data_IF_731261414991
#
_entry.id   IF_731261414991
#
_cell.length_a   1.000
_cell.length_b   1.000
_cell.length_c   1.000
_cell.angle_alpha   90.00
_cell.angle_beta   90.00
_cell.angle_gamma   90.00
#
_symmetry.space_group_name_H-M   'P 1'
#
loop_
_entity.id
_entity.type
_entity.pdbx_description
1 polymer ?
#
# COMPACT_ATOMS: atom_id res chain seq x y z
N UNK A 1 5.61 -8.59 -33.21
CA UNK A 1 6.55 -9.34 -32.26
C UNK A 1 7.72 -7.99 -31.60
N UNK A 2 7.39 -7.61 -30.69
CA UNK A 2 7.61 -6.75 -29.94
C UNK A 2 8.40 -7.95 -28.57
N UNK A 3 10.02 -7.42 -28.23
CA UNK A 3 10.83 -7.89 -27.22
C UNK A 3 10.34 -7.44 -25.89
N UNK A 4 9.68 -8.13 -25.05
CA UNK A 4 9.47 -7.65 -23.94
C UNK A 4 11.68 -6.84 -23.53
N UNK A 5 11.07 -6.09 -22.96
CA UNK A 5 12.41 -5.77 -22.29
C UNK A 5 12.25 -6.21 -20.71
N UNK A 6 12.94 -7.09 -20.83
CA UNK A 6 13.78 -7.36 -19.08
C UNK A 6 13.98 -6.26 -19.07
N UNK A 7 13.48 -5.65 -17.89
CA UNK A 7 14.31 -4.05 -16.96
C UNK A 7 14.61 -5.22 -16.25
N UNK A 8 16.06 -4.60 -15.72
CA UNK A 8 16.40 -6.04 -14.38
C UNK A 8 15.74 -5.47 -13.29
N UNK A 9 15.52 -6.53 -12.53
CA UNK A 9 14.86 -6.91 -11.30
C UNK A 9 15.66 -6.37 -10.53
N UNK A 10 16.48 -5.01 -10.56
CA UNK A 10 17.40 -4.32 -9.44
C UNK A 10 17.21 -3.17 -9.48
N UNK A 11 16.84 -3.18 -8.23
CA UNK A 11 16.76 -1.71 -6.87
C UNK A 11 15.61 -1.54 -6.77
N UNK A 12 14.82 -2.56 -5.53
CA UNK A 12 14.39 -1.58 -4.73
C UNK A 12 14.65 -2.32 -3.72
N UNK A 13 15.75 -2.30 -2.66
CA UNK A 13 16.21 -3.19 -1.88
C UNK A 13 15.46 -2.96 -0.87
N UNK A 14 15.05 -3.94 0.10
CA UNK A 14 14.79 -4.17 1.25
C UNK A 14 13.34 -2.96 1.80
N UNK A 15 12.42 -4.24 2.10
CA UNK A 15 11.36 -4.12 3.04
C UNK A 15 12.48 -4.66 4.22
N UNK A 16 13.35 -3.80 4.43
CA UNK A 16 14.20 -4.13 5.93
C UNK A 16 14.90 -5.28 6.10
N UNK A 17 16.09 -5.32 6.05
CA UNK A 17 16.74 -6.72 6.52
C UNK A 17 16.27 -6.89 7.86
N UNK A 18 16.06 -7.92 8.50
CA UNK A 18 16.58 -8.24 9.77
C UNK A 18 17.80 -8.57 10.41
N UNK A 19 18.82 -7.71 10.40
CA UNK A 19 20.07 -7.73 10.36
C UNK A 19 21.33 -7.21 9.88
N UNK A 20 20.50 -6.05 9.34
CA UNK A 20 21.46 -4.94 8.74
C UNK A 20 20.90 -3.97 9.65
N UNK A 21 22.38 -3.27 10.52
CA UNK A 21 21.76 -1.69 10.96
C UNK A 21 21.19 -1.11 10.15
N UNK A 22 19.68 -0.77 10.23
CA UNK A 22 19.82 0.49 9.58
C UNK A 22 19.96 1.89 10.38
N UNK A 23 20.13 2.71 9.56
CA UNK A 23 21.36 3.61 10.03
C UNK A 23 20.38 4.47 10.55
N UNK A 24 18.74 4.56 9.87
CA UNK A 24 17.93 6.06 10.14
C UNK A 24 16.77 4.81 10.26
N UNK A 25 15.91 5.77 11.05
CA UNK A 25 14.62 5.66 11.65
C UNK A 25 13.60 5.08 10.51
N UNK A 26 12.70 4.30 10.84
CA UNK A 26 11.71 4.10 9.96
C UNK A 26 9.95 4.49 10.67
N UNK A 27 9.53 5.28 9.31
CA UNK A 27 8.26 6.30 9.88
C UNK A 27 7.18 4.86 9.45
N UNK A 28 5.61 5.70 9.33
CA UNK A 28 4.57 5.23 8.82
C UNK A 28 3.52 6.01 8.73
N UNK A 29 2.94 6.40 7.44
CA UNK A 29 1.61 7.40 8.00
C UNK A 29 0.56 6.27 7.57
N UNK A 30 -0.35 6.25 8.31
CA UNK A 30 -1.45 5.31 7.93
C UNK A 30 -3.12 5.69 7.95
N UNK A 31 -3.57 5.61 6.98
CA UNK A 31 -4.41 6.50 6.58
C UNK A 31 -5.99 5.29 6.27
N UNK A 32 -6.65 4.94 6.80
CA UNK A 32 -7.39 4.37 7.21
C UNK A 32 -9.12 5.08 7.64
N UNK A 33 -9.88 4.69 6.18
CA UNK A 33 -11.49 5.19 6.41
C UNK A 33 -12.11 3.88 5.43
N UNK A 34 -11.71 2.85 5.57
CA UNK A 34 -11.81 1.75 5.25
C UNK A 34 -11.15 0.44 5.53
N UNK A 35 -11.65 -0.55 5.82
CA UNK A 35 -10.75 -1.78 5.55
C UNK A 35 -10.30 -1.84 7.27
N UNK A 36 -10.61 -1.70 7.99
CA UNK A 36 -9.54 -1.50 9.42
C UNK A 36 -8.67 -2.61 10.18
N UNK A 37 -9.11 -3.97 9.71
CA UNK A 37 -8.42 -4.98 9.88
C UNK A 37 -6.82 -5.41 9.08
N UNK A 38 -7.07 -4.74 8.03
CA UNK A 38 -6.29 -4.59 6.74
C UNK A 38 -4.89 -3.48 7.52
N UNK A 39 -5.35 -2.54 7.76
CA UNK A 39 -4.39 -1.56 8.35
C UNK A 39 -3.91 -1.94 9.46
N UNK A 40 -4.60 -2.97 10.90
CA UNK A 40 -4.15 -3.28 11.81
C UNK A 40 -3.30 -4.29 11.53
N UNK A 41 -3.33 -5.17 10.61
CA UNK A 41 -2.74 -6.50 9.89
C UNK A 41 -1.57 -5.91 9.61
N UNK A 42 -1.31 -4.76 8.59
CA UNK A 42 -0.26 -4.05 8.44
C UNK A 42 0.36 -3.56 9.33
N UNK A 43 -0.22 -2.52 10.35
CA UNK A 43 0.97 -2.05 11.33
C UNK A 43 1.20 -2.96 12.42
N UNK A 44 0.30 -4.05 12.69
CA UNK A 44 1.42 -4.74 13.49
C UNK A 44 2.60 -5.82 12.72
N UNK A 45 2.47 -6.14 11.01
CA UNK A 45 3.15 -6.33 10.79
C UNK A 45 4.89 -5.75 10.34
N UNK A 46 4.39 -4.27 10.24
CA UNK A 46 5.79 -3.48 10.52
C UNK A 46 6.09 -3.27 11.72
N UNK A 47 5.63 -3.33 13.20
CA UNK A 47 5.84 -3.79 14.81
C UNK A 47 7.27 -5.30 14.43
N UNK A 48 6.25 -6.12 14.51
CA UNK A 48 6.69 -7.68 14.94
C UNK A 48 7.79 -8.12 13.56
N UNK A 49 7.61 -7.95 12.44
CA UNK A 49 8.74 -8.45 11.56
C UNK A 49 9.60 -7.26 10.94
N UNK A 50 9.31 -6.00 11.18
CA UNK A 50 10.29 -4.75 10.25
C UNK A 50 10.59 -3.62 11.44
N UNK A 51 10.88 -4.21 12.58
CA UNK A 51 11.07 -2.77 13.93
C UNK A 51 10.42 -1.71 14.10
N UNK A 52 9.72 -1.36 13.52
CA UNK A 52 8.69 0.00 13.53
C UNK A 52 8.58 0.38 14.86
N UNK A 53 9.10 1.20 15.34
CA UNK A 53 8.85 2.06 16.87
C UNK A 53 7.37 2.80 16.83
N UNK A 54 6.65 1.91 17.61
CA UNK A 54 4.94 2.88 17.83
C UNK A 54 5.02 4.44 17.92
N UNK A 55 5.93 4.70 18.67
CA UNK A 55 5.88 5.74 18.28
C UNK A 55 6.28 6.95 16.98
N UNK A 56 6.98 5.77 15.93
CA UNK A 56 6.97 6.47 14.60
C UNK A 56 5.89 6.15 13.69
N UNK A 57 4.93 5.06 14.25
CA UNK A 57 3.47 4.76 13.42
C UNK A 57 1.92 5.62 13.73
N UNK A 58 1.93 6.33 12.93
CA UNK A 58 1.11 7.18 12.86
C UNK A 58 -0.27 6.74 11.96
N UNK A 59 -1.45 6.62 12.80
CA UNK A 59 -2.56 6.02 12.69
C UNK A 59 -3.95 7.12 12.43
N UNK A 60 -4.33 7.75 10.99
CA UNK A 60 -5.51 8.45 10.93
C UNK A 60 -6.44 7.80 10.60
N UNK A 61 -7.56 7.91 11.11
CA UNK A 61 -9.12 6.90 11.27
C UNK A 61 -10.32 7.08 12.37
N UNK A 62 -11.10 6.69 12.03
CA UNK A 62 -12.05 6.11 13.41
C UNK A 62 -11.39 5.73 14.42
N UNK A 63 -11.50 6.01 15.68
CA UNK A 63 -11.52 5.39 17.07
C UNK A 63 -12.41 3.82 17.08
N UNK A 64 -11.32 3.25 17.15
CA UNK A 64 -12.10 1.47 17.17
C UNK A 64 -11.85 1.08 18.38
N UNK A 65 -13.06 0.55 19.25
CA UNK A 65 -13.37 0.22 20.89
C UNK A 65 -12.22 -0.46 20.96
N UNK A 66 -10.99 -1.86 20.78
CA UNK A 66 -9.89 -2.44 20.48
C UNK A 66 -8.84 -1.89 20.01
N UNK A 67 -9.24 -1.32 18.91
CA UNK A 67 -8.61 -0.93 18.55
C UNK A 67 -7.05 -0.31 18.75
N UNK A 68 -5.83 -0.15 17.64
CA UNK A 68 -4.52 0.77 18.02
C UNK A 68 -5.12 2.05 18.15
N UNK A 69 -4.35 3.20 19.19
CA UNK A 69 -4.68 4.40 19.17
C UNK A 69 -4.41 5.00 17.95
N UNK A 70 -5.05 5.99 17.73
CA UNK A 70 -5.79 6.69 16.08
C UNK A 70 -4.85 8.38 16.73
N UNK A 71 -3.72 8.71 15.84
CA UNK A 71 -3.31 10.04 16.25
C UNK A 71 -4.29 11.01 15.69
N UNK A 72 -4.92 10.66 14.79
CA UNK A 72 -6.35 11.80 14.65
C UNK A 72 -7.29 11.33 13.66
N UNK A 73 -8.84 12.24 13.20
CA UNK A 73 -9.59 11.40 11.89
C UNK A 73 -8.62 11.37 10.76
N UNK A 74 -9.32 10.80 9.89
CA UNK A 74 -8.52 10.56 8.67
C UNK A 74 -9.57 11.62 7.17
N UNK A 75 -8.84 13.19 7.76
CA UNK A 75 -9.22 14.15 7.07
C UNK A 75 -7.98 14.30 6.29
N UNK A 76 -8.27 15.03 5.24
CA UNK A 76 -6.91 15.76 4.73
C UNK A 76 -5.45 16.58 5.65
N UNK A 77 -6.41 17.87 6.60
CA UNK A 77 -5.86 18.77 7.45
C UNK A 77 -4.78 17.81 8.26
N UNK A 78 -5.43 16.87 8.95
CA UNK A 78 -4.34 16.27 9.96
C UNK A 78 -3.36 15.55 9.13
N UNK A 79 -3.54 14.47 7.86
CA UNK A 79 -2.43 13.82 7.29
C UNK A 79 -1.69 14.80 6.85
N UNK A 80 -2.13 15.83 6.19
CA UNK A 80 -1.47 16.82 5.45
C UNK A 80 0.19 17.34 6.71
N UNK A 81 -0.65 18.25 7.28
CA UNK A 81 0.53 17.93 8.84
C UNK A 81 0.91 17.66 9.20
N UNK A 82 1.08 16.02 9.13
CA UNK A 82 2.18 15.35 9.59
C UNK A 82 2.91 14.88 8.50
N UNK A 83 2.23 15.02 7.26
CA UNK A 83 3.56 14.75 6.40
C UNK A 83 4.43 15.94 6.37
N UNK A 84 4.16 17.31 6.77
CA UNK A 84 4.72 18.40 6.75
C UNK A 84 6.24 18.53 7.72
N UNK A 85 5.04 18.06 8.83
CA UNK A 85 5.90 17.81 10.24
C UNK A 85 7.28 16.74 10.20
N UNK A 86 6.42 15.66 8.94
CA UNK A 86 7.92 14.60 8.98
C UNK A 86 8.91 15.45 7.98
N UNK A 87 8.55 15.66 6.82
CA UNK A 87 9.41 16.53 6.28
C UNK A 87 10.60 17.38 6.71
N UNK A 88 9.84 17.94 7.62
CA UNK A 88 10.68 19.18 8.57
C UNK A 88 11.86 18.34 9.73
N UNK A 89 11.26 16.56 9.79
CA UNK A 89 12.31 15.70 10.55
C UNK A 89 13.34 14.79 10.11
N UNK A 90 12.98 14.22 9.06
CA UNK A 90 13.44 12.84 8.31
C UNK A 90 15.02 13.42 8.03
N UNK A 91 15.49 12.67 8.09
CA UNK A 91 16.79 12.83 7.34
C UNK A 91 17.30 11.75 6.47
N UNK A 92 18.32 11.80 5.78
CA UNK A 92 18.49 11.22 4.58
C UNK A 92 18.75 9.35 4.68
N UNK A 93 18.58 9.07 6.23
CA UNK A 93 18.68 8.02 6.09
C UNK A 93 17.39 7.02 7.01
N UNK A 94 16.48 8.07 6.82
CA UNK A 94 15.25 7.48 7.36
C UNK A 94 14.56 7.09 6.36
N UNK A 95 13.31 6.03 6.78
CA UNK A 95 12.14 5.60 4.95
C UNK A 95 11.09 6.21 6.03
N UNK A 96 9.97 5.83 5.18
CA UNK A 96 8.89 6.69 5.24
C UNK A 96 7.75 5.84 4.26
N UNK A 97 6.74 5.00 4.81
CA UNK A 97 5.80 4.15 4.33
C UNK A 97 4.65 5.20 3.99
N UNK A 98 3.68 5.97 3.56
CA UNK A 98 2.16 6.54 3.05
C UNK A 98 1.20 5.15 2.37
N UNK A 99 0.50 4.74 3.70
CA UNK A 99 -0.14 3.70 2.84
C UNK A 99 -2.50 4.26 3.55
N UNK A 100 -2.91 3.91 2.24
CA UNK A 100 -4.24 4.41 2.26
C UNK A 100 -4.81 3.28 1.86
N UNK A 101 -5.99 3.06 3.18
CA UNK A 101 -7.15 2.24 2.70
C UNK A 101 -8.59 3.11 2.90
N UNK A 102 -8.80 3.73 1.64
CA UNK A 102 -9.92 4.36 1.70
C UNK A 102 -11.15 4.27 0.44
N UNK A 103 -12.19 4.58 0.35
CA UNK A 103 -12.83 4.88 -0.84
C UNK A 103 -12.27 5.79 -1.58
N UNK A 104 -11.97 5.24 -2.99
CA UNK A 104 -11.30 6.22 -3.47
C UNK A 104 -12.44 7.03 -5.39
N UNK A 105 -11.90 7.76 -5.58
CA UNK A 105 -12.30 8.20 -7.35
C UNK A 105 -11.26 8.54 -7.92
N UNK A 106 -11.13 8.58 -9.21
CA UNK A 106 -10.19 9.18 -9.98
C UNK A 106 -9.77 10.10 -9.55
N UNK A 107 -8.28 10.78 -8.92
CA UNK A 107 -8.21 11.95 -8.51
C UNK A 107 -8.35 11.88 -7.00
N UNK A 108 -9.16 11.74 -6.14
CA UNK A 108 -8.82 12.04 -4.67
C UNK A 108 -10.06 10.77 -3.91
N UNK A 109 -9.29 10.74 -2.93
CA UNK A 109 -9.81 10.07 -0.93
C UNK A 109 -11.29 10.82 -0.76
N UNK A 110 -12.36 9.87 -1.17
CA UNK A 110 -13.44 10.27 -1.49
C UNK A 110 -13.75 10.68 0.46
N UNK A 111 -13.92 10.06 1.43
CA UNK A 111 -14.10 10.02 2.85
C UNK A 111 -12.84 10.87 3.62
N UNK A 112 -11.56 11.41 3.30
CA UNK A 112 -10.88 11.98 4.05
C UNK A 112 -10.69 13.43 3.09
N UNK A 113 -11.05 13.95 1.50
CA UNK A 113 -10.80 14.58 0.62
C UNK A 113 -9.89 14.94 0.46
N UNK A 114 -8.69 14.49 0.12
CA UNK A 114 -7.46 14.80 -0.01
C UNK A 114 -7.26 14.03 -1.67
N UNK A 115 -6.99 15.14 -2.36
CA UNK A 115 -6.78 14.96 -3.46
C UNK A 115 -5.22 14.34 -3.87
N UNK A 116 -5.18 13.50 -4.86
CA UNK A 116 -3.63 12.99 -5.36
C UNK A 116 -2.21 14.01 -5.30
N UNK A 117 -3.35 15.32 -5.70
CA UNK A 117 -2.47 16.44 -5.99
C UNK A 117 -1.94 17.52 -5.13
N UNK A 118 -2.40 17.33 -3.50
CA UNK A 118 -2.50 17.73 -2.35
C UNK A 118 -1.22 16.80 -1.57
N UNK A 119 -1.51 15.05 -2.09
CA UNK A 119 -0.62 14.28 -1.71
C UNK A 119 1.40 14.23 -2.38
N UNK A 120 0.82 14.42 -3.82
CA UNK A 120 1.69 14.81 -4.09
C UNK A 120 2.93 15.53 -3.58
N UNK A 121 2.04 16.62 -3.33
CA UNK A 121 2.85 18.66 -3.11
C UNK A 121 3.26 17.95 -1.57
N UNK A 122 2.59 17.18 -0.94
CA UNK A 122 3.03 17.02 0.59
C UNK A 122 4.77 15.78 0.52
N UNK A 123 4.47 14.39 -0.52
CA UNK A 123 5.08 13.69 -0.25
C UNK A 123 6.60 14.43 -1.09
N UNK A 124 6.61 15.13 -2.26
CA UNK A 124 7.78 16.10 -3.25
C UNK A 124 8.26 17.54 -2.22
N UNK A 125 8.15 17.35 -0.74
CA UNK A 125 8.73 18.32 0.23
C UNK A 125 10.04 17.61 0.78
N UNK A 126 9.93 16.09 0.95
CA UNK A 126 10.97 15.54 1.51
C UNK A 126 12.06 15.60 0.60
N UNK A 127 13.23 15.60 1.72
CA UNK A 127 14.46 15.09 0.64
C UNK A 127 14.85 13.73 -0.34
N UNK A 128 15.34 13.98 -1.74
CA UNK A 128 15.46 13.35 -2.35
C UNK A 128 16.17 12.05 -1.63
N UNK A 129 16.91 12.08 -0.38
CA UNK A 129 17.74 10.81 -0.28
C UNK A 129 16.95 10.04 0.74
N UNK A 130 15.54 10.40 0.94
CA UNK A 130 14.59 9.64 2.09
C UNK A 130 13.65 8.41 0.82
N UNK A 131 13.65 7.39 1.70
CA UNK A 131 13.04 6.66 0.93
C UNK A 131 11.40 6.34 1.16
N UNK A 132 10.58 6.74 -0.14
CA UNK A 132 9.27 6.75 0.26
C UNK A 132 8.54 6.26 -0.74
N UNK A 133 7.53 5.17 -0.22
CA UNK A 133 7.11 4.23 -0.85
C UNK A 133 5.54 4.94 -0.18
N UNK A 134 4.34 4.73 -1.64
CA UNK A 134 3.08 5.07 -1.45
C UNK A 134 2.36 3.61 -1.44
N UNK A 135 1.31 3.38 -0.72
CA UNK A 135 0.66 2.15 -0.99
C UNK A 135 -0.93 2.87 -1.39
N UNK A 136 -1.75 3.05 -2.02
CA UNK A 136 -2.98 2.96 -2.48
C UNK A 136 -4.14 1.86 -2.48
N UNK A 137 -4.82 1.64 -1.49
CA UNK A 137 -5.94 0.09 -1.26
C UNK A 137 -6.98 1.46 -1.61
N UNK A 138 -7.87 1.49 -2.65
CA UNK A 138 -9.00 1.95 -3.04
C UNK A 138 -9.78 1.87 -4.39
N UNK A 139 -10.84 1.58 -4.94
CA UNK A 139 -11.17 1.65 -6.16
C UNK A 139 -10.88 2.81 -7.26
N UNK A 140 -10.34 2.71 -8.42
CA UNK A 140 -9.63 3.59 -9.03
C UNK A 140 -8.01 4.07 -8.58
N UNK A 141 -7.73 3.40 -7.56
CA UNK A 141 -6.27 3.67 -7.16
C UNK A 141 -5.31 3.73 -7.90
N UNK A 142 -5.42 3.68 -8.96
CA UNK A 142 -4.22 3.84 -10.15
C UNK A 142 -4.38 4.99 -10.80
N UNK A 143 -5.54 5.70 -10.66
CA UNK A 143 -5.21 7.52 -11.00
C UNK A 143 -4.43 8.26 -10.58
N UNK A 144 -3.87 7.45 -9.39
CA UNK A 144 -2.71 7.98 -8.54
C UNK A 144 -1.36 8.31 -9.63
N UNK A 145 -1.12 6.91 -9.55
CA UNK A 145 -0.07 6.75 -10.73
C UNK A 145 0.17 8.07 -11.55
N UNK A 146 -0.99 8.74 -12.27
CA UNK A 146 -0.62 9.43 -13.49
C UNK A 146 -0.01 11.33 -12.38
N UNK A 147 -0.02 11.38 -11.29
CA UNK A 147 -0.30 12.37 -10.36
C UNK A 147 0.81 12.74 -9.23
N UNK A 148 0.84 11.14 -8.38
CA UNK A 148 2.06 10.82 -7.48
C UNK A 148 3.21 10.38 -8.43
N UNK A 149 4.16 10.87 -8.49
CA UNK A 149 5.38 10.67 -8.68
C UNK A 149 6.89 11.33 -8.04
N UNK A 150 6.59 11.79 -6.65
CA UNK A 150 7.63 11.80 -5.91
C UNK A 150 8.31 10.76 -5.07
N UNK A 151 7.63 9.75 -4.73
CA UNK A 151 8.14 8.77 -4.22
C UNK A 151 8.29 7.84 -4.88
N UNK A 152 9.35 7.06 -4.32
CA UNK A 152 10.08 6.26 -5.48
C UNK A 152 9.37 4.39 -5.94
N UNK A 153 8.54 4.36 -4.54
CA UNK A 153 7.28 3.43 -5.12
C UNK A 153 5.79 3.95 -5.10
N UNK A 154 5.05 3.80 -6.13
CA UNK A 154 3.57 3.68 -5.79
C UNK A 154 3.22 2.17 -6.30
N UNK A 155 2.08 1.92 -5.26
CA UNK A 155 1.39 0.50 -4.86
C UNK A 155 0.04 1.23 -5.20
N UNK A 156 -0.88 0.16 -6.05
CA UNK A 156 -2.27 0.51 -6.17
C UNK A 156 -2.82 -0.80 -6.56
N UNK A 157 -4.38 -0.64 -6.29
CA UNK A 157 -5.00 -2.12 -6.12
C UNK A 157 -5.69 -2.09 -6.98
N UNK A 158 -6.00 -1.22 -8.02
CA UNK A 158 -7.34 -1.06 -8.91
C UNK A 158 -7.20 -0.61 -9.48
N UNK A 159 -7.45 -0.64 -11.23
CA UNK A 159 -7.52 0.13 -12.36
C UNK A 159 -8.36 0.93 -12.56
N UNK A 160 -8.66 2.41 -12.80
CA UNK A 160 -9.45 3.35 -13.32
C UNK A 160 -10.80 2.45 -13.82
N UNK A 161 -12.29 2.70 -13.50
CA UNK A 161 -13.01 2.19 -14.01
C UNK A 161 -13.46 0.60 -12.81
N UNK A 162 -12.61 -0.08 -12.35
CA UNK A 162 -12.47 -1.07 -11.50
C UNK A 162 -12.80 -0.96 -9.94
N UNK A 163 -13.77 -1.68 -9.54
CA UNK A 163 -13.75 -1.52 -8.12
C UNK A 163 -12.80 -2.63 -7.45
N UNK A 164 -12.48 -2.08 -5.96
CA UNK A 164 -11.41 -2.88 -5.69
C UNK A 164 -12.10 -3.16 -4.06
N UNK A 165 -11.89 -4.66 -3.40
CA UNK A 165 -11.96 -5.92 -2.61
C UNK A 165 -11.75 -5.92 -1.67
N UNK A 166 -10.11 -5.59 -1.41
CA UNK A 166 -9.07 -5.47 -0.79
C UNK A 166 -8.56 -7.17 -0.46
N UNK A 167 -8.27 -7.94 -1.61
CA UNK A 167 -8.21 -9.16 -1.96
C UNK A 167 -6.67 -9.50 -2.30
N UNK A 168 -6.13 -7.81 -2.91
CA UNK A 168 -5.00 -7.85 -3.65
C UNK A 168 -3.75 -7.32 -2.50
N UNK A 169 -4.49 -6.62 -2.11
CA UNK A 169 -3.60 -5.82 -0.72
C UNK A 169 -3.54 -7.10 0.94
N UNK A 170 -4.49 -7.47 0.81
CA UNK A 170 -4.62 -9.34 2.10
C UNK A 170 -3.51 -10.14 1.42
N UNK A 171 -3.48 -10.45 -0.25
CA UNK A 171 -2.27 -11.27 -0.20
C UNK A 171 -1.00 -10.45 -0.30
N UNK A 172 -0.97 -9.22 -0.72
CA UNK A 172 0.65 -8.99 -0.42
C UNK A 172 1.02 -8.40 1.01
N UNK A 173 0.57 -8.30 1.59
CA UNK A 173 0.57 -8.07 3.56
C UNK A 173 0.39 -9.45 3.77
N UNK A 174 0.09 -10.43 3.15
CA UNK A 174 0.12 -11.96 3.57
C UNK A 174 1.92 -12.83 3.21
N UNK A 175 2.02 -11.91 1.78
CA UNK A 175 3.37 -12.41 1.27
C UNK A 175 4.98 -11.87 2.07
N UNK A 176 4.66 -10.53 3.12
CA UNK A 176 5.00 -10.23 3.75
C UNK A 176 5.27 -10.89 5.21
N UNK A 177 4.95 -11.36 5.72
CA UNK A 177 4.46 -12.06 6.67
C UNK A 177 4.89 -13.97 6.32
N UNK A 178 5.73 -13.99 7.38
CA UNK A 178 6.53 -15.34 7.31
C UNK A 178 5.37 -16.58 8.04
N UNK A 179 4.62 -15.67 8.84
CA UNK A 179 3.60 -16.73 9.85
C UNK A 179 2.86 -17.37 9.43
N UNK A 180 2.12 -16.94 8.45
CA UNK A 180 1.00 -17.06 7.49
C UNK A 180 1.04 -18.68 6.82
N UNK A 181 0.86 -19.99 6.82
CA UNK A 181 0.89 -20.94 5.83
C UNK A 181 -0.20 -21.33 5.05
N UNK A 182 -1.25 -20.17 4.72
CA UNK A 182 -2.51 -20.63 3.46
C UNK A 182 -1.28 -20.30 2.06
N UNK A 183 -0.42 -19.33 1.74
CA UNK A 183 0.10 -18.67 0.81
C UNK A 183 1.47 -18.50 1.26
N UNK A 184 2.28 -19.59 0.35
CA UNK A 184 4.02 -19.30 0.54
C UNK A 184 4.83 -18.02 0.56
N UNK A 185 5.31 -17.31 1.18
CA UNK A 185 6.17 -16.73 1.60
C UNK A 185 7.23 -16.52 -0.07
N UNK A 186 7.00 -15.08 -0.52
CA UNK A 186 7.06 -14.27 -1.68
C UNK A 186 8.71 -14.65 -2.12
N UNK A 187 9.12 -14.93 -1.04
CA UNK A 187 11.22 -15.25 -1.15
C UNK A 187 11.39 -15.97 -2.39
N UNK A 188 11.68 -15.04 -3.52
CA UNK A 188 11.87 -15.93 -4.53
C UNK A 188 12.98 -15.74 -4.56
N UNK A 189 14.26 -15.30 -4.08
CA UNK A 189 15.34 -15.55 -4.11
C UNK A 189 16.40 -16.37 -3.20
N UNK A 190 15.33 -16.55 -2.00
CA UNK A 190 15.51 -17.84 -1.12
C UNK A 190 16.15 -16.94 -0.48
N UNK A 191 16.77 -15.83 0.14
CA UNK A 191 17.67 -14.94 0.99
C UNK A 191 17.43 -14.50 2.40
N UNK A 192 15.65 -14.92 2.26
CA UNK A 192 15.33 -14.65 3.48
C UNK A 192 14.30 -13.23 3.85
N UNK A 193 14.33 -12.79 3.11
CA UNK A 193 13.78 -11.25 2.96
C UNK A 193 12.88 -11.34 1.89
N UNK A 194 11.59 -10.75 1.95
CA UNK A 194 10.50 -10.72 1.24
C UNK A 194 10.67 -8.87 0.48
N UNK A 195 10.94 -8.59 -0.47
CA UNK A 195 10.93 -7.74 -1.32
C UNK A 195 9.70 -6.96 -1.36
N UNK A 196 9.28 -5.57 -2.05
CA UNK A 196 8.23 -5.04 -2.27
C UNK A 196 7.42 -5.41 -3.65
N UNK A 197 8.48 -5.49 -4.59
CA UNK A 197 8.22 -6.46 -5.97
C UNK A 197 7.95 -7.60 -6.26
N UNK A 198 8.96 -8.36 -5.26
CA UNK A 198 8.57 -10.12 -4.91
C UNK A 198 6.69 -9.70 -4.01
N UNK A 199 6.30 -9.09 -3.17
CA UNK A 199 4.92 -9.10 -2.78
C UNK A 199 3.97 -8.86 -4.06
N UNK A 200 4.46 -7.47 -4.65
CA UNK A 200 3.39 -7.35 -5.46
C UNK A 200 3.21 -8.44 -6.37
N UNK A 201 4.49 -9.41 -6.92
CA UNK A 201 3.96 -10.05 -7.92
C UNK A 201 3.99 -11.51 -7.50
N UNK A 202 3.78 -11.40 -6.53
CA UNK A 202 2.61 -13.02 -5.50
C UNK A 202 1.73 -11.96 -5.45
N UNK A 203 1.23 -10.56 -5.00
CA UNK A 203 -0.27 -10.27 -4.38
C UNK A 203 -0.87 -10.37 -5.94
N UNK A 204 -0.63 -9.79 -6.92
CA UNK A 204 -0.97 -9.95 -8.73
C UNK A 204 -1.97 -11.11 -9.24
N UNK A 205 -1.76 -12.13 -8.63
CA UNK A 205 -1.94 -13.10 -9.16
C UNK A 205 -3.20 -13.24 -9.80
N UNK A 206 -3.44 -13.56 -11.24
CA UNK A 206 -5.37 -13.32 -11.38
C UNK A 206 -5.94 -14.60 -10.80
N UNK A 207 -5.70 -15.63 -11.16
CA UNK A 207 -5.57 -17.01 -10.00
C UNK A 207 -6.55 -16.97 -8.94
N UNK A 208 -5.51 -16.20 -8.16
CA UNK A 208 -5.50 -16.17 -6.82
C UNK A 208 -6.66 -15.21 -6.53
N UNK A 209 -6.32 -14.05 -6.83
CA UNK A 209 -7.35 -12.91 -6.60
C UNK A 209 -8.81 -13.31 -7.22
N UNK A 210 -8.87 -14.02 -8.43
CA UNK A 210 -10.05 -14.35 -8.62
C UNK A 210 -11.12 -15.89 -7.91
N UNK A 211 -10.36 -16.74 -7.48
CA UNK A 211 -10.57 -17.79 -6.20
C UNK A 211 -10.95 -16.98 -5.37
N UNK A 212 -10.34 -16.00 -4.35
CA UNK A 212 -10.56 -14.94 -3.65
C UNK A 212 -12.11 -14.47 -3.88
N UNK A 213 -12.16 -13.54 -4.77
CA UNK A 213 -13.18 -13.43 -5.37
C UNK A 213 -14.75 -13.71 -5.45
N UNK A 214 -14.42 -15.31 -5.84
CA UNK A 214 -15.29 -16.76 -6.24
C UNK A 214 -15.99 -16.77 -4.52
N UNK A 215 -14.90 -16.55 -3.37
CA UNK A 215 -15.32 -17.13 -1.99
C UNK A 215 -15.94 -16.13 -1.49
N UNK A 216 -15.97 -14.56 -1.63
CA UNK A 216 -16.39 -13.96 -1.18
C UNK A 216 -17.85 -13.85 -1.24
N UNK A 217 -18.69 -13.61 0.29
CA UNK A 217 -19.76 -13.67 0.39
C UNK A 217 -20.73 -12.84 -0.54
N UNK A 218 -21.79 -13.25 -1.99
CA UNK A 218 -22.66 -12.75 -2.17
C UNK A 218 -23.17 -11.34 -2.34
N UNK A 219 -23.69 -11.91 -0.97
CA UNK A 219 -24.63 -10.50 -0.07
C UNK A 219 -23.46 -8.97 0.68
N UNK A 220 -22.00 -9.47 0.61
CA UNK A 220 -21.34 -7.76 0.95
C UNK A 220 -21.05 -7.28 -0.25
N UNK A 221 -21.93 -7.57 -1.75
CA UNK A 221 -21.82 -7.22 -2.62
C UNK A 221 -22.40 -6.03 -3.29
N UNK A 222 -21.87 -4.54 -3.59
CA UNK A 222 -22.65 -3.66 -4.11
C UNK A 222 -23.53 -4.04 -4.94
N UNK A 223 -24.82 -3.53 -5.38
CA UNK A 223 -25.51 -3.76 -6.23
C UNK A 223 -25.34 -4.64 -7.62
N UNK A 224 -26.09 -5.67 -8.69
CA UNK A 224 -25.20 -6.52 -9.47
C UNK A 224 -25.01 -5.69 -10.60
N UNK A 225 -24.67 -4.37 -10.66
CA UNK A 225 -23.86 -3.61 -12.02
C UNK A 225 -21.91 -3.76 -11.28
N UNK A 226 -21.57 -4.21 -10.04
CA UNK A 226 -20.62 -3.77 -9.49
C UNK A 226 -19.83 -4.92 -9.04
N UNK A 227 -20.33 -6.30 -9.65
CA UNK A 227 -19.84 -7.37 -9.60
C UNK A 227 -18.84 -7.35 -10.55
N UNK A 228 -17.61 -7.68 -9.86
CA UNK A 228 -16.62 -8.32 -10.18
C UNK A 228 -16.84 -9.90 -10.42
N UNK A 229 -17.64 -10.13 -11.36
CA UNK A 229 -17.05 -11.18 -12.15
C UNK A 229 -15.68 -11.22 -12.68
N UNK A 230 -14.56 -11.95 -12.43
CA UNK A 230 -13.62 -12.12 -13.63
C UNK A 230 -14.63 -12.36 -14.53
N UNK A 231 -15.15 -11.70 -15.33
CA UNK A 231 -16.11 -11.52 -16.48
C UNK A 231 -15.09 -11.36 -17.58
N UNK A 232 -14.70 -11.95 -18.88
CA UNK A 232 -13.74 -11.80 -19.53
C UNK A 232 -13.92 -10.06 -20.51
N UNK A 233 -15.23 -9.22 -20.25
CA UNK A 233 -15.23 -8.29 -20.34
C UNK A 233 -14.25 -7.23 -19.56
N UNK A 234 -13.49 -7.35 -18.44
CA UNK A 234 -13.11 -6.58 -17.80
C UNK A 234 -11.36 -6.79 -18.19
N UNK A 235 -11.01 -7.65 -19.16
CA UNK A 235 -9.40 -7.46 -19.13
C UNK A 235 -8.69 -7.68 -17.89
N UNK A 236 -7.40 -7.82 -17.73
CA UNK A 236 -6.23 -8.12 -17.22
C UNK A 236 -6.04 -7.18 -15.70
N UNK A 237 -6.02 -7.78 -14.90
CA UNK A 237 -5.71 -7.18 -13.34
C UNK A 237 -5.28 -5.78 -13.05
N UNK A 238 -5.95 -5.09 -12.52
CA UNK A 238 -6.03 -3.72 -12.18
C UNK A 238 -4.95 -3.29 -11.69
N UNK A 239 -4.30 -4.32 -10.92
CA UNK A 239 -3.17 -3.84 -9.80
C UNK A 239 -1.67 -2.91 -10.47
N UNK A 240 -0.82 -2.13 -9.77
CA UNK A 240 0.39 -1.21 -10.76
C UNK A 240 1.07 -1.12 -9.70
N UNK A 241 2.72 -1.83 -9.64
CA UNK A 241 3.45 -1.22 -9.15
C UNK A 241 4.60 0.13 -10.11
N UNK A 242 4.38 1.39 -9.64
CA UNK A 242 5.43 2.40 -10.38
C UNK A 242 6.53 2.46 -9.38
N UNK A 243 7.84 2.21 -9.84
CA UNK A 243 9.06 2.36 -9.47
C UNK A 243 9.35 4.00 -9.78
N UNK A 244 9.10 5.22 -8.80
CA UNK A 244 9.13 6.41 -8.83
C UNK A 244 11.15 6.80 -8.64
N UNK A 245 11.35 8.00 -8.79
CA UNK A 245 12.40 9.34 -8.41
C UNK A 245 12.09 10.59 -9.13
#
# INVERSE_FOLDING_TARGET
MSRRMIVPLVAVILLFSTGVANAGELYAVLVQNAGAGLTHNFRKLLIEEYDYSEDNLFLFGDKEKDGPPVTAPACADPVLKKLDELADKLDKDDKLIVFFICHMQSGFCINNTLSYLQLENAVAKFDDEIDIIVIMEGCHSNGALDIVKSPDAVITTAKTGQPCYGGFLLFWINALNPEKPAYRKADIDKNGITTIGEAYEYARDDERLAMWYRELDRNVWPPADFHPTPDARFGESGESLTLGK
#
